data_IF_897199781612
#
_entry.id   IF_897199781612
#
_cell.length_a   1.000
_cell.length_b   1.000
_cell.length_c   1.000
_cell.angle_alpha   90.00
_cell.angle_beta   90.00
_cell.angle_gamma   90.00
#
_symmetry.space_group_name_H-M   'P 1'
#
loop_
_entity.id
_entity.type
_entity.pdbx_description
1 polymer ?
#
# COMPACT_ATOMS: atom_id res chain seq x y z
N UNK A 1 9.55 -17.69 -3.81
CA UNK A 1 8.34 -16.64 -3.82
C UNK A 1 7.92 -15.92 -5.08
N UNK A 2 7.32 -16.43 -6.03
CA UNK A 2 6.66 -15.79 -7.07
C UNK A 2 5.73 -14.29 -6.88
N UNK A 3 6.40 -13.54 -7.38
CA UNK A 3 5.39 -12.21 -7.56
C UNK A 3 4.27 -12.83 -7.86
N UNK A 4 3.00 -11.67 -7.50
CA UNK A 4 1.39 -12.16 -7.82
C UNK A 4 1.64 -12.09 -8.80
N UNK A 5 1.21 -12.43 -9.75
CA UNK A 5 0.75 -12.42 -11.31
C UNK A 5 -0.07 -11.38 -11.63
N UNK A 6 0.37 -10.30 -12.20
CA UNK A 6 -0.14 -8.82 -12.58
C UNK A 6 -0.89 -9.26 -13.76
N UNK A 7 -2.15 -8.89 -12.91
CA UNK A 7 -3.62 -9.29 -14.18
C UNK A 7 -3.62 -7.90 -14.89
N UNK A 8 -3.29 -8.26 -16.23
CA UNK A 8 -3.10 -6.99 -17.17
C UNK A 8 -4.54 -6.24 -16.94
N UNK A 9 -4.59 -5.31 -17.39
CA UNK A 9 -5.90 -4.46 -16.94
C UNK A 9 -6.53 -4.22 -18.32
N UNK A 10 -7.26 -4.66 -19.10
CA UNK A 10 -8.06 -4.37 -19.85
C UNK A 10 -9.22 -4.11 -19.67
N UNK A 11 -10.61 -3.68 -20.66
CA UNK A 11 -12.03 -3.16 -20.54
C UNK A 11 -12.13 -4.39 -19.82
N UNK A 12 -12.01 -5.39 -20.16
CA UNK A 12 -12.71 -6.93 -19.73
C UNK A 12 -12.84 -6.72 -17.33
N UNK A 13 -11.32 -6.21 -17.09
CA UNK A 13 -10.55 -6.45 -15.81
C UNK A 13 -11.68 -5.16 -15.41
N UNK A 14 -11.45 -3.86 -16.16
CA UNK A 14 -12.23 -2.67 -15.41
C UNK A 14 -14.02 -2.86 -14.83
N UNK A 15 -14.30 -3.73 -16.53
CA UNK A 15 -15.81 -3.94 -15.75
C UNK A 15 -16.08 -4.67 -15.32
N UNK A 16 -15.24 -5.53 -15.05
CA UNK A 16 -15.16 -6.47 -13.50
C UNK A 16 -15.25 -5.69 -12.29
N UNK A 17 -14.21 -5.15 -12.38
CA UNK A 17 -13.60 -4.26 -11.04
C UNK A 17 -15.15 -3.16 -10.73
N UNK A 18 -15.67 -2.46 -11.78
CA UNK A 18 -16.81 -1.50 -11.45
C UNK A 18 -17.87 -2.21 -11.04
N UNK A 19 -18.25 -3.98 -11.22
CA UNK A 19 -19.09 -4.30 -10.75
C UNK A 19 -18.94 -4.44 -9.18
N UNK A 20 -17.77 -5.46 -8.72
CA UNK A 20 -17.22 -5.04 -7.75
C UNK A 20 -16.72 -4.04 -6.66
N UNK A 21 -16.35 -3.08 -7.14
CA UNK A 21 -15.96 -1.38 -6.71
C UNK A 21 -17.03 -0.63 -6.78
N UNK A 22 -17.99 -0.70 -6.11
CA UNK A 22 -19.16 0.12 -6.36
C UNK A 22 -19.28 1.60 -6.30
N UNK A 23 -18.12 1.59 -6.80
CA UNK A 23 -17.55 3.37 -6.28
C UNK A 23 -17.12 3.31 -7.83
N UNK A 24 -16.92 4.97 -8.11
CA UNK A 24 -16.86 5.90 -9.58
C UNK A 24 -14.80 5.57 -9.44
N UNK A 25 -14.69 5.26 -10.46
CA UNK A 25 -12.99 4.82 -10.68
C UNK A 25 -12.89 5.25 -12.03
N UNK A 26 -11.82 5.99 -12.61
CA UNK A 26 -11.32 6.16 -14.32
C UNK A 26 -10.35 5.02 -14.69
N UNK A 27 -9.46 4.38 -13.87
CA UNK A 27 -8.86 3.69 -14.34
C UNK A 27 -8.26 3.02 -13.06
N UNK A 28 -7.16 1.56 -13.22
CA UNK A 28 -7.26 0.47 -12.63
C UNK A 28 -5.37 0.23 -12.96
N UNK A 29 -4.71 -0.10 -11.68
CA UNK A 29 -2.81 -0.19 -11.83
C UNK A 29 -2.43 -1.28 -10.80
N UNK A 30 -1.73 -2.18 -11.35
CA UNK A 30 -1.21 -2.92 -10.22
C UNK A 30 -2.29 -4.02 -9.70
N UNK A 31 -3.56 -4.52 -10.53
CA UNK A 31 -4.44 -5.31 -10.15
C UNK A 31 -3.83 -7.28 -10.25
N UNK A 32 -4.38 -7.92 -9.15
CA UNK A 32 -4.10 -9.03 -8.53
C UNK A 32 -4.94 -9.77 -7.74
N UNK A 33 -4.80 -10.59 -7.98
CA UNK A 33 -6.00 -11.82 -6.92
C UNK A 33 -5.01 -12.20 -5.72
N UNK A 34 -5.95 -11.67 -4.41
CA UNK A 34 -5.14 -11.93 -3.04
C UNK A 34 -4.85 -13.18 -2.90
N UNK A 35 -4.38 -13.84 -1.61
CA UNK A 35 -4.00 -15.16 -1.23
C UNK A 35 -5.06 -16.35 -1.21
N UNK A 36 -6.59 -15.66 -1.33
CA UNK A 36 -7.35 -16.50 -1.56
C UNK A 36 -7.30 -17.02 -2.39
N UNK A 37 -7.11 -16.43 -3.36
CA UNK A 37 -7.66 -16.55 -4.62
C UNK A 37 -8.53 -16.17 -5.54
N UNK A 38 -9.55 -15.70 -4.82
CA UNK A 38 -10.69 -14.99 -5.28
C UNK A 38 -10.77 -13.63 -4.71
N UNK A 39 -10.18 -12.80 -4.20
CA UNK A 39 -10.46 -11.00 -3.98
C UNK A 39 -9.41 -10.23 -5.00
N UNK A 40 -10.13 -9.55 -5.74
CA UNK A 40 -9.09 -8.94 -6.43
C UNK A 40 -8.72 -7.61 -5.24
N UNK A 41 -7.17 -7.00 -5.51
CA UNK A 41 -6.66 -5.71 -4.82
C UNK A 41 -5.94 -5.34 -5.91
N UNK A 42 -5.29 -3.99 -5.43
CA UNK A 42 -4.62 -3.34 -6.49
C UNK A 42 -4.71 -1.89 -6.14
N UNK A 43 -4.53 -0.55 -7.05
CA UNK A 43 -5.23 0.57 -7.45
C UNK A 43 -5.66 0.92 -8.04
N UNK A 44 -6.99 1.56 -7.66
CA UNK A 44 -7.92 2.72 -8.57
C UNK A 44 -7.33 4.20 -8.91
N UNK A 45 -7.72 5.13 -10.30
CA UNK A 45 -7.72 5.93 -10.24
C UNK A 45 -9.12 6.41 -9.60
N UNK A 46 -9.17 7.47 -8.73
CA UNK A 46 -10.48 8.46 -8.11
C UNK A 46 -10.64 9.37 -9.81
N UNK A 47 -12.07 10.00 -10.13
CA UNK A 47 -12.03 10.50 -10.55
C UNK A 47 -11.52 12.23 -10.44
N UNK A 48 -10.94 12.79 -8.77
CA UNK A 48 -9.98 13.39 -8.71
C UNK A 48 -8.74 13.40 -9.01
N UNK A 49 -8.46 12.46 -9.44
CA UNK A 49 -6.92 12.14 -10.00
C UNK A 49 -5.82 11.15 -8.74
N UNK A 50 -6.68 10.96 -7.87
CA UNK A 50 -5.63 10.30 -7.14
C UNK A 50 -5.95 8.68 -6.93
N UNK A 51 -4.53 7.87 -6.79
CA UNK A 51 -4.70 6.67 -6.94
C UNK A 51 -4.65 6.10 -5.58
N UNK A 52 -5.57 5.20 -5.64
CA UNK A 52 -6.06 4.70 -3.95
C UNK A 52 -5.76 3.36 -3.95
N UNK A 53 -5.64 2.47 -3.11
CA UNK A 53 -5.76 0.87 -2.60
C UNK A 53 -7.55 0.43 -2.64
N UNK A 54 -7.16 -0.72 -3.24
CA UNK A 54 -9.07 -1.58 -2.98
C UNK A 54 -8.35 -2.98 -2.72
N UNK A 55 -9.22 -3.46 -1.91
CA UNK A 55 -9.26 -4.63 -2.09
C UNK A 55 -10.76 -5.08 -1.62
N UNK A 56 -11.40 -6.25 -2.85
CA UNK A 56 -12.89 -6.37 -2.95
C UNK A 56 -13.16 -5.10 -3.03
N UNK A 57 -14.64 -4.72 -2.55
CA UNK A 57 -15.31 -3.77 -2.61
C UNK A 57 -14.63 -2.53 -1.91
N UNK A 58 -13.86 -2.64 -1.06
CA UNK A 58 -13.35 -1.59 0.29
C UNK A 58 -12.30 -0.94 -1.11
N UNK A 59 -12.77 0.25 -0.37
CA UNK A 59 -11.56 1.29 -1.11
C UNK A 59 -11.15 2.29 -0.41
N UNK A 60 -9.79 2.12 -0.16
CA UNK A 60 -8.69 2.93 1.12
C UNK A 60 -8.33 4.65 0.55
N UNK A 61 -9.48 5.45 0.52
CA UNK A 61 -9.13 6.76 0.73
C UNK A 61 -8.73 7.40 1.63
N UNK A 62 -8.66 6.58 2.91
CA UNK A 62 -8.20 7.03 4.05
C UNK A 62 -7.33 5.73 4.72
N UNK A 63 -6.05 5.98 5.52
CA UNK A 63 -5.26 4.57 6.20
C UNK A 63 -4.98 5.54 7.42
N UNK A 64 -5.10 4.70 8.45
CA UNK A 64 -4.95 5.62 9.87
C UNK A 64 -5.70 6.50 10.27
N UNK A 65 -7.01 7.26 9.31
CA UNK A 65 -7.57 8.91 9.30
C UNK A 65 -6.43 9.70 8.64
N UNK A 66 -5.61 9.08 7.94
CA UNK A 66 -4.90 9.90 6.87
C UNK A 66 -5.37 9.84 5.41
N UNK A 67 -6.09 10.83 4.81
CA UNK A 67 -5.96 11.36 3.54
C UNK A 67 -4.86 10.65 2.09
N UNK A 68 -5.31 9.31 1.53
CA UNK A 68 -4.18 9.09 0.94
C UNK A 68 -3.62 10.35 -0.58
N UNK A 69 -3.05 10.41 -1.16
CA UNK A 69 -2.70 11.36 -1.94
C UNK A 69 -2.31 9.93 -3.61
N UNK A 70 -1.67 9.19 -2.71
CA UNK A 70 -1.22 8.57 -3.95
C UNK A 70 -0.48 7.46 -3.10
N UNK A 71 -0.45 6.45 -4.44
CA UNK A 71 0.31 5.35 -3.58
C UNK A 71 1.30 4.38 -4.53
N UNK A 72 2.56 3.66 -3.86
CA UNK A 72 3.43 3.11 -4.04
C UNK A 72 3.63 1.91 -3.37
N UNK A 73 5.00 0.89 -3.91
CA UNK A 73 4.83 -0.28 -3.49
C UNK A 73 3.97 -1.28 -2.45
N UNK A 74 2.80 -1.23 -3.54
CA UNK A 74 1.41 -2.09 -2.63
C UNK A 74 1.52 -3.41 -3.36
N UNK A 75 1.57 -4.24 -2.19
CA UNK A 75 1.54 -5.39 -2.48
C UNK A 75 0.50 -6.01 -1.54
N UNK A 76 0.60 -7.61 -1.41
CA UNK A 76 -0.41 -8.01 -0.48
C UNK A 76 0.33 -8.92 0.29
N UNK A 77 0.15 -8.93 1.40
CA UNK A 77 0.89 -9.81 2.49
C UNK A 77 -0.36 -11.32 2.60
N UNK A 78 0.57 -12.19 3.48
CA UNK A 78 0.28 -13.75 2.74
C UNK A 78 -1.66 -13.88 3.95
N UNK A 79 -1.77 -13.19 4.68
CA UNK A 79 -3.21 -12.49 5.34
C UNK A 79 -4.12 -11.77 4.94
N UNK A 80 -3.73 -11.64 3.62
CA UNK A 80 -4.32 -10.73 2.63
C UNK A 80 -4.36 -9.21 3.32
N UNK A 81 -3.86 -8.51 4.33
CA UNK A 81 -3.64 -7.66 4.19
C UNK A 81 -2.98 -6.64 3.19
N UNK A 82 -2.93 -5.20 2.85
CA UNK A 82 -2.00 -4.38 1.98
C UNK A 82 -1.10 -3.85 2.92
N UNK A 83 0.04 -3.66 2.03
CA UNK A 83 0.88 -3.04 2.23
C UNK A 83 1.54 -2.06 1.83
N UNK A 84 2.58 -1.01 1.73
CA UNK A 84 2.88 -0.54 0.52
C UNK A 84 3.55 0.79 1.69
N UNK A 85 3.69 1.63 0.56
CA UNK A 85 3.49 3.36 0.78
C UNK A 85 2.41 4.42 0.43
N UNK A 86 2.24 5.03 1.44
CA UNK A 86 0.92 6.32 0.91
C UNK A 86 1.82 7.35 0.77
N UNK A 87 1.31 8.52 0.00
CA UNK A 87 1.62 9.76 -0.03
C UNK A 87 0.72 10.49 0.57
N UNK A 88 0.91 11.33 1.78
CA UNK A 88 -0.01 12.11 2.62
C UNK A 88 -0.04 13.74 1.65
N UNK A 89 -1.24 14.75 1.78
CA UNK A 89 -1.36 15.51 1.60
C UNK A 89 -0.33 16.54 2.06
N UNK A 90 0.93 16.47 2.89
CA UNK A 90 2.14 16.95 2.98
C UNK A 90 3.49 17.00 2.54
N UNK A 91 2.79 15.96 1.28
CA UNK A 91 3.83 15.52 0.64
C UNK A 91 4.77 14.24 1.12
N UNK A 92 4.70 13.60 2.51
CA UNK A 92 5.45 12.61 2.95
C UNK A 92 5.16 11.10 2.48
N UNK A 93 5.80 10.27 1.99
CA UNK A 93 5.98 8.82 1.49
C UNK A 93 5.72 8.25 2.38
N UNK A 94 4.75 7.83 3.43
CA UNK A 94 5.40 6.45 4.57
C UNK A 94 4.92 5.21 4.48
N UNK A 95 5.58 4.40 4.80
CA UNK A 95 4.90 2.98 5.27
C UNK A 95 3.58 2.65 5.67
N UNK A 96 2.54 2.08 5.47
CA UNK A 96 1.58 1.39 5.67
C UNK A 96 1.07 0.12 5.78
N UNK A 97 0.62 -0.93 6.47
CA UNK A 97 0.25 -1.63 6.67
C UNK A 97 -1.43 -1.91 7.26
N UNK A 98 -2.46 -2.49 6.47
CA UNK A 98 -3.84 -2.88 6.32
C UNK A 98 -4.08 -1.31 7.04
N UNK A 99 -4.96 -0.71 8.29
CA UNK A 99 -5.10 0.77 9.00
C UNK A 99 -4.18 1.10 9.55
N UNK A 100 -2.53 0.52 9.49
CA UNK A 100 -1.72 1.07 10.39
C UNK A 100 -0.52 2.23 9.50
N UNK A 101 0.07 3.18 10.06
CA UNK A 101 0.90 3.60 9.19
C UNK A 101 2.48 3.79 10.21
N UNK A 102 3.69 3.93 9.79
CA UNK A 102 5.11 4.39 10.23
C UNK A 102 5.24 6.08 10.22
N UNK A 103 5.07 6.79 10.93
CA UNK A 103 4.75 8.19 10.61
C UNK A 103 6.30 8.59 11.64
N UNK A 104 7.00 7.84 12.46
CA UNK A 104 8.42 8.51 12.82
C UNK A 104 9.36 6.92 13.44
N UNK A 105 10.58 7.21 13.46
CA UNK A 105 11.40 6.22 13.43
C UNK A 105 12.44 6.82 14.68
N UNK A 106 12.51 6.07 16.22
CA UNK A 106 13.49 6.98 17.01
C UNK A 106 13.20 8.31 17.14
N UNK A 107 12.19 8.69 17.05
CA UNK A 107 11.31 9.91 17.60
C UNK A 107 11.54 10.93 16.51
N UNK A 108 12.31 10.59 15.03
CA UNK A 108 12.04 11.72 13.73
C UNK A 108 11.48 10.95 13.05
N UNK A 109 10.37 12.04 12.48
CA UNK A 109 9.52 11.80 11.48
C UNK A 109 10.08 11.33 10.17
N UNK A 110 9.47 10.29 9.48
CA UNK A 110 9.77 9.93 8.07
C UNK A 110 8.72 10.85 7.41
N UNK A 111 10.53 11.40 6.14
CA UNK A 111 9.77 12.06 5.10
C UNK A 111 9.42 11.52 3.34
N UNK A 112 10.30 10.60 3.45
CA UNK A 112 10.20 9.63 2.15
C UNK A 112 10.41 7.91 2.87
N UNK A 113 9.90 7.18 2.09
CA UNK A 113 9.88 5.89 2.63
C UNK A 113 9.59 4.98 0.91
N UNK A 114 10.62 3.80 0.90
CA UNK A 114 10.65 3.39 -0.63
C UNK A 114 11.12 1.75 -0.05
N UNK A 115 11.04 0.91 -1.32
CA UNK A 115 11.44 -0.48 -1.23
C UNK A 115 10.55 -1.19 -0.22
N UNK A 116 9.59 -0.91 -0.10
CA UNK A 116 8.57 -1.35 1.08
C UNK A 116 8.47 -3.17 0.09
N UNK A 117 8.92 -3.85 1.00
CA UNK A 117 8.58 -5.60 0.97
C UNK A 117 8.39 -6.34 1.95
N UNK A 118 6.87 -7.62 1.89
CA UNK A 118 6.85 -8.29 3.13
C UNK A 118 7.48 -9.50 2.77
N UNK A 119 8.38 -10.05 3.70
CA UNK A 119 9.41 -11.12 3.66
C UNK A 119 8.14 -12.66 4.26
N UNK A 120 8.57 -13.82 4.17
CA UNK A 120 7.71 -14.43 4.43
C UNK A 120 7.15 -15.02 6.26
N UNK A 121 7.60 -14.12 6.95
CA UNK A 121 7.24 -14.30 8.35
C UNK A 121 6.24 -13.48 8.77
N UNK A 122 5.73 -12.37 8.15
CA UNK A 122 5.33 -10.93 7.84
C UNK A 122 5.79 -9.97 8.16
N UNK A 123 7.10 -9.77 8.26
CA UNK A 123 7.52 -8.88 8.52
C UNK A 123 7.88 -7.90 6.98
N UNK A 124 8.15 -6.51 7.73
CA UNK A 124 7.82 -5.51 6.29
C UNK A 124 9.10 -4.97 6.61
N UNK A 125 9.67 -4.82 5.64
CA UNK A 125 11.42 -4.07 5.02
C UNK A 125 10.92 -3.18 4.67
N UNK A 126 11.84 -1.63 4.93
CA UNK A 126 11.42 -0.71 3.53
C UNK A 126 13.12 -0.05 4.21
N UNK A 127 12.72 1.28 3.03
CA UNK A 127 14.15 2.10 3.45
C UNK A 127 13.58 3.73 4.11
N UNK A 128 13.51 4.14 5.17
CA UNK A 128 13.26 5.73 5.42
C UNK A 128 14.33 6.69 5.21
N UNK A 129 13.67 7.72 4.67
CA UNK A 129 14.73 8.74 4.86
C UNK A 129 13.95 9.72 5.97
N UNK A 130 14.63 10.14 7.44
CA UNK A 130 14.03 10.81 8.28
C UNK A 130 14.19 12.47 8.14
N UNK A 131 13.85 13.42 9.00
CA UNK A 131 13.49 14.61 8.70
C UNK A 131 15.15 15.03 9.43
N UNK A 132 15.72 14.38 9.62
CA UNK A 132 17.41 14.85 9.82
C UNK A 132 18.76 14.16 9.24
N UNK A 133 17.84 13.73 7.98
CA UNK A 133 18.49 14.01 6.42
C UNK A 133 18.82 12.05 6.43
N UNK A 134 19.07 11.62 7.75
CA UNK A 134 19.32 10.09 7.39
C UNK A 134 18.46 9.11 6.68
N UNK A 135 19.00 8.32 5.99
CA UNK A 135 18.50 7.39 5.55
C UNK A 135 18.85 5.70 6.91
N UNK A 136 18.19 4.80 6.78
CA UNK A 136 17.99 3.79 7.39
C UNK A 136 17.23 2.57 6.48
N UNK A 137 17.60 1.90 7.02
CA UNK A 137 17.03 -0.09 6.97
C UNK A 137 15.72 0.24 8.25
N UNK A 138 14.65 -0.39 7.75
CA UNK A 138 13.32 -0.67 8.59
C UNK A 138 12.71 -1.98 8.55
N UNK A 139 12.71 -3.25 9.93
CA UNK A 139 11.89 -3.65 10.18
C UNK A 139 10.69 -2.86 10.59
N UNK A 140 9.60 -3.77 10.15
CA UNK A 140 7.79 -3.41 11.10
C UNK A 140 7.19 -5.07 11.18
N UNK A 141 7.70 -5.66 12.23
CA UNK A 141 7.33 -6.85 12.52
C UNK A 141 5.83 -6.96 12.93
N UNK A 142 5.56 -8.69 12.59
CA UNK A 142 3.49 -8.51 12.89
C UNK A 142 3.08 -7.71 13.93
N UNK A 143 3.90 -7.60 14.89
CA UNK A 143 3.27 -6.97 16.44
C UNK A 143 3.21 -5.40 16.03
N UNK A 144 3.83 -4.88 15.35
CA UNK A 144 3.57 -3.72 15.16
C UNK A 144 4.80 -2.57 15.41
N UNK A 145 6.02 -3.67 15.49
CA UNK A 145 7.22 -2.74 16.28
C UNK A 145 7.75 -2.48 15.34
N UNK A 146 8.91 -1.18 15.06
CA UNK A 146 9.67 -1.23 14.44
C UNK A 146 11.20 -1.16 14.62
N UNK A 147 11.78 -1.71 13.26
CA UNK A 147 13.33 -1.80 14.23
C UNK A 147 14.06 -1.07 13.09
N UNK A 148 14.75 -0.29 13.62
CA UNK A 148 15.93 0.70 12.89
C UNK A 148 17.36 -0.46 12.36
N UNK A 149 17.91 -0.35 11.36
CA UNK A 149 19.15 -1.27 10.75
C UNK A 149 19.85 -0.05 10.32
#
# INVERSE_FOLDING_TARGET
>A
MTEPQMIEVTEEVLAKLRKIIKKPFVDAWGVHYQPDGKTLAGLIKLPDGRWVPFRGNEVFEEIAGKKVENVAYLHSQKDGTLAGTIKLLDGRWIPFRGNEVIEEIEGKKIVYAQEIRSKKDGTITGRAKLSDTRWLYFFWDKEGRVIPQ
#
